data_IF_166386521379
#
_entry.id   IF_166386521379
#
_cell.length_a   1.000
_cell.length_b   1.000
_cell.length_c   1.000
_cell.angle_alpha   90.00
_cell.angle_beta   90.00
_cell.angle_gamma   90.00
#
_symmetry.space_group_name_H-M   'P 1'
#
loop_
_entity.id
_entity.type
_entity.pdbx_description
1 polymer ?
#
# COMPACT_ATOMS: atom_id res chain seq x y z
N UNK A 1 -17.36 -0.82 10.58
CA UNK A 1 -16.88 -0.35 8.87
C UNK A 1 -16.04 0.07 8.76
N UNK A 2 -15.27 1.14 9.36
CA UNK A 2 -13.77 1.55 9.56
C UNK A 2 -12.95 0.32 9.35
N UNK A 3 -13.39 0.03 10.37
CA UNK A 3 -11.92 -0.94 10.49
C UNK A 3 -11.89 -1.96 10.07
N UNK A 4 -12.89 -2.57 9.08
CA UNK A 4 -13.30 -3.70 8.07
C UNK A 4 -12.88 -2.98 6.73
N UNK A 5 -12.87 -2.20 6.48
CA UNK A 5 -12.68 -1.52 5.15
C UNK A 5 -10.78 -1.17 5.43
N UNK A 6 -10.63 -0.95 6.46
CA UNK A 6 -8.91 -0.92 6.49
C UNK A 6 -8.60 -2.02 6.71
N UNK A 7 -8.79 -2.94 7.31
CA UNK A 7 -8.68 -4.50 6.96
C UNK A 7 -8.71 -4.98 5.89
N UNK A 8 -9.49 -4.68 5.18
CA UNK A 8 -9.55 -4.67 3.51
C UNK A 8 -8.24 -4.10 2.65
N UNK A 9 -7.83 -3.20 3.06
CA UNK A 9 -7.10 -2.42 2.58
C UNK A 9 -5.50 -2.59 2.78
N UNK A 10 -5.56 -3.46 3.74
CA UNK A 10 -4.04 -3.89 4.62
C UNK A 10 -4.38 -5.12 3.78
N UNK A 11 -5.14 -6.07 3.58
CA UNK A 11 -4.59 -7.35 2.61
C UNK A 11 -4.63 -7.31 1.33
N UNK A 12 -5.37 -6.67 0.76
CA UNK A 12 -5.16 -5.85 -0.68
C UNK A 12 -3.59 -5.31 -0.90
N UNK A 13 -3.12 -4.81 0.25
CA UNK A 13 -1.70 -4.10 0.43
C UNK A 13 -0.95 -5.46 0.22
N UNK A 14 -0.87 -5.95 0.94
CA UNK A 14 -0.18 -6.98 0.97
C UNK A 14 -0.74 -8.06 0.12
N UNK A 15 -1.06 -8.42 -1.00
CA UNK A 15 -1.35 -8.89 -1.53
C UNK A 15 -0.49 -8.45 -2.86
N UNK A 16 -0.94 -7.19 -3.25
CA UNK A 16 0.15 -6.54 -4.13
C UNK A 16 1.35 -6.35 -4.13
N UNK A 17 1.78 -6.21 -2.80
CA UNK A 17 3.14 -6.75 -1.97
C UNK A 17 3.66 -7.58 -3.22
N UNK A 18 2.99 -8.83 -2.56
CA UNK A 18 3.67 -10.51 -2.91
C UNK A 18 3.64 -10.32 -4.44
N UNK A 19 2.20 -10.08 -5.55
CA UNK A 19 2.70 -10.01 -6.66
C UNK A 19 3.70 -9.14 -7.11
N UNK A 20 4.17 -7.85 -6.74
CA UNK A 20 5.37 -7.07 -6.91
C UNK A 20 6.61 -7.85 -6.56
N UNK A 21 7.00 -8.63 -5.54
CA UNK A 21 8.19 -9.49 -5.22
C UNK A 21 8.27 -11.39 -6.33
N UNK A 22 6.56 -11.44 -6.64
CA UNK A 22 6.71 -12.55 -7.30
C UNK A 22 6.85 -12.34 -9.28
N UNK A 23 6.63 -11.51 -9.62
CA UNK A 23 6.68 -11.01 -10.98
C UNK A 23 8.15 -10.53 -11.12
N UNK A 24 8.43 -11.26 -12.49
CA UNK A 24 10.14 -10.78 -12.83
C UNK A 24 9.66 -8.71 -13.12
N UNK A 25 10.69 -8.35 -13.04
CA UNK A 25 10.59 -6.33 -13.27
C UNK A 25 10.40 -6.06 -15.11
N UNK A 26 9.35 -5.96 -15.03
CA UNK A 26 8.26 -6.05 -16.00
C UNK A 26 7.69 -4.62 -16.17
N UNK A 27 7.51 -3.85 -16.58
CA UNK A 27 6.73 -2.64 -17.08
C UNK A 27 5.73 -3.03 -16.87
N UNK A 28 4.92 -4.42 -17.28
CA UNK A 28 3.62 -4.55 -17.61
C UNK A 28 2.98 -4.48 -16.11
N UNK A 29 1.88 -3.51 -15.96
CA UNK A 29 0.99 -2.97 -14.62
C UNK A 29 1.65 -2.58 -13.93
N UNK A 30 2.63 -1.84 -14.12
CA UNK A 30 3.53 -0.53 -13.61
C UNK A 30 2.77 0.55 -12.65
N UNK A 31 1.56 1.10 -13.94
CA UNK A 31 0.87 2.39 -13.75
C UNK A 31 -0.13 1.99 -12.73
N UNK A 32 -0.67 0.96 -12.55
CA UNK A 32 -1.89 0.18 -11.91
C UNK A 32 -1.30 -0.47 -10.27
N UNK A 33 -0.25 -1.06 -9.90
CA UNK A 33 0.45 -0.86 -8.97
C UNK A 33 0.81 0.23 -8.24
N UNK A 34 1.12 1.43 -9.03
CA UNK A 34 1.58 2.93 -8.47
C UNK A 34 0.27 3.33 -8.30
N UNK A 35 -0.49 3.44 -8.81
CA UNK A 35 -2.30 4.12 -8.21
C UNK A 35 -2.26 3.39 -7.41
N UNK A 36 -2.45 2.12 -7.52
CA UNK A 36 -3.24 1.58 -5.86
C UNK A 36 -2.62 1.56 -4.85
N UNK A 37 -1.20 1.90 -4.63
CA UNK A 37 -0.15 2.27 -3.75
C UNK A 37 -1.01 3.96 -3.17
N UNK A 38 -0.53 4.56 -4.58
CA UNK A 38 -1.29 6.09 -3.82
C UNK A 38 -2.70 6.58 -3.63
N UNK A 39 -3.72 5.26 -4.25
CA UNK A 39 -4.78 5.34 -3.51
C UNK A 39 -5.27 4.88 -2.14
N UNK A 40 -4.04 3.98 -1.82
CA UNK A 40 -3.65 2.98 -0.36
C UNK A 40 -3.09 4.47 0.40
N UNK A 41 -2.19 4.88 0.28
CA UNK A 41 -1.65 5.88 0.77
C UNK A 41 -2.42 7.14 1.09
N UNK A 42 -3.52 8.09 0.22
CA UNK A 42 -4.13 8.94 0.40
C UNK A 42 -5.47 8.63 1.85
N UNK A 43 -5.71 7.51 1.72
CA UNK A 43 -6.93 6.44 2.39
C UNK A 43 -6.57 6.51 3.88
N UNK A 44 -4.99 6.02 3.87
CA UNK A 44 -4.75 5.84 4.96
C UNK A 44 -4.33 6.93 5.51
N UNK A 45 -3.73 7.67 5.14
CA UNK A 45 -3.53 9.61 6.04
C UNK A 45 -5.00 10.24 6.05
N UNK A 46 -5.96 9.74 5.24
CA UNK A 46 -6.88 10.50 5.45
C UNK A 46 -7.84 9.48 6.83
N UNK A 47 -7.93 8.73 7.16
CA UNK A 47 -8.40 7.89 8.24
C UNK A 47 -7.61 7.81 9.58
N UNK A 48 -6.15 7.91 9.36
CA UNK A 48 -5.30 8.29 10.07
C UNK A 48 -5.81 10.00 11.09
N UNK A 49 -5.94 10.92 10.02
CA UNK A 49 -6.77 12.25 10.68
C UNK A 49 -8.22 12.64 10.67
N UNK A 50 -8.86 11.45 10.71
CA UNK A 50 -9.96 11.27 11.76
C UNK A 50 -9.58 11.08 13.05
N UNK A 51 -10.00 11.86 14.38
CA UNK A 51 -10.03 11.24 15.25
C UNK A 51 -11.25 10.24 15.67
N UNK A 52 -10.16 8.94 16.61
CA UNK A 52 -11.27 8.12 16.48
C UNK A 52 -10.71 6.92 17.19
N UNK A 53 -11.23 5.41 17.32
CA UNK A 53 -10.54 4.91 18.30
C UNK A 53 -9.35 4.32 18.61
N UNK A 54 -8.72 3.96 19.65
CA UNK A 54 -7.65 3.52 19.34
C UNK A 54 -7.15 1.78 18.28
N UNK A 55 -7.92 1.50 18.26
CA UNK A 55 -7.81 0.23 17.64
C UNK A 55 -7.77 0.85 16.08
N UNK A 56 -8.87 1.54 15.33
CA UNK A 56 -8.71 2.04 13.99
C UNK A 56 -6.98 3.03 13.75
N UNK A 57 -6.81 3.58 14.66
CA UNK A 57 -5.31 4.47 14.56
C UNK A 57 -4.45 3.44 14.72
N UNK A 58 -4.64 2.20 15.46
CA UNK A 58 -3.36 1.05 14.77
C UNK A 58 -3.43 0.37 13.34
N UNK A 59 -4.80 0.37 13.09
CA UNK A 59 -4.79 -0.46 12.06
C UNK A 59 -4.00 0.70 11.04
N UNK A 60 -4.43 1.92 10.86
CA UNK A 60 -4.45 3.03 9.83
C UNK A 60 -2.51 3.39 9.98
N UNK A 61 -2.61 3.18 10.75
CA UNK A 61 -0.76 3.28 11.15
C UNK A 61 -0.32 2.13 10.35
N UNK A 62 -0.36 1.10 10.75
CA UNK A 62 -0.46 -0.84 10.15
C UNK A 62 -0.09 -0.22 8.60
N UNK A 63 -1.61 0.10 8.59
CA UNK A 63 -1.72 -0.04 7.12
C UNK A 63 -1.01 0.92 5.86
N UNK A 64 -0.58 2.42 6.93
CA UNK A 64 0.48 3.17 6.19
C UNK A 64 1.80 2.89 6.05
N UNK A 65 2.60 2.09 7.18
CA UNK A 65 3.95 1.06 6.78
C UNK A 65 3.63 0.08 5.98
N UNK A 66 2.83 0.02 5.68
CA UNK A 66 2.58 -1.14 4.83
C UNK A 66 2.59 -0.37 3.00
N UNK A 67 2.30 0.19 3.39
CA UNK A 67 2.36 1.85 1.71
C UNK A 67 3.41 2.06 1.28
N UNK A 68 3.86 2.37 2.55
CA UNK A 68 5.92 3.30 2.62
C UNK A 68 6.53 1.78 2.56
N UNK A 69 6.36 0.37 2.36
CA UNK A 69 7.02 -0.69 1.77
C UNK A 69 6.99 -0.88 0.54
N UNK A 70 5.35 -0.27 0.42
CA UNK A 70 5.63 -0.56 -0.72
C UNK A 70 5.74 -0.02 -1.74
N UNK A 71 5.58 1.30 -1.63
CA UNK A 71 6.68 2.77 -2.36
C UNK A 71 8.07 2.23 -2.40
N UNK A 72 9.33 1.69 -1.64
CA UNK A 72 9.95 1.31 -1.59
C UNK A 72 10.19 0.18 -2.69
N UNK A 73 9.57 -0.91 -2.42
CA UNK A 73 9.97 -1.75 -3.76
C UNK A 73 9.52 -1.64 -4.67
N UNK A 74 8.59 -0.77 -5.09
CA UNK A 74 8.66 -0.41 -6.62
C UNK A 74 9.48 0.50 -6.97
N UNK A 75 9.68 1.33 -5.93
CA UNK A 75 11.10 2.37 -6.42
C UNK A 75 11.82 1.62 -6.90
N UNK A 76 12.31 0.18 -6.50
CA UNK A 76 13.37 -0.05 -6.14
C UNK A 76 13.14 -1.33 -7.42
N UNK A 77 12.02 -1.46 -7.69
CA UNK A 77 11.87 -2.22 -8.57
C UNK A 77 12.26 -1.60 -10.22
N UNK A 78 11.59 -0.44 -10.52
CA UNK A 78 12.29 0.83 -11.00
C UNK A 78 13.41 1.17 -11.56
N UNK A 79 14.17 1.45 -10.24
CA UNK A 79 15.50 1.65 -10.62
C UNK A 79 16.31 0.56 -11.37
N UNK A 80 16.05 -0.86 -10.15
CA UNK A 80 17.04 -2.08 -11.11
C UNK A 80 16.56 -2.06 -13.18
N UNK A 81 14.98 -1.84 -12.93
CA UNK A 81 14.38 -2.18 -14.39
C UNK A 81 15.18 -0.87 -15.27
N UNK A 82 15.57 0.33 -14.74
CA UNK A 82 16.11 1.14 -15.39
C UNK A 82 17.86 1.10 -15.81
N UNK A 83 18.71 0.93 -14.72
CA UNK A 83 19.59 0.76 -14.72
C UNK A 83 20.30 -0.35 -14.62
#
# INVERSE_FOLDING_TARGET
MRNILLAIFIIINLIAIIITLSQPLSIAYFSLRVMFVGLSLVLTVLFLLLRTTRLSTMLSILSLLLAIVHIALIAHSTYIYLY
#
